data_IF_106019916324
#
_entry.id   IF_106019916324
#
_cell.length_a   1.000
_cell.length_b   1.000
_cell.length_c   1.000
_cell.angle_alpha   90.00
_cell.angle_beta   90.00
_cell.angle_gamma   90.00
#
_symmetry.space_group_name_H-M   'P 1'
#
loop_
_entity.id
_entity.type
_entity.pdbx_description
1 polymer ?
#
# COMPACT_ATOMS: atom_id res chain seq x y z
N UNK A 1 47.56 -19.39 39.73
CA UNK A 1 47.08 -18.27 41.22
C UNK A 1 47.20 -16.87 40.10
N UNK A 2 46.30 -16.90 39.12
CA UNK A 2 46.30 -15.31 38.62
C UNK A 2 44.82 -14.96 38.76
N UNK A 3 45.07 -13.52 39.21
CA UNK A 3 43.72 -12.70 39.06
C UNK A 3 43.47 -11.86 38.11
N UNK A 4 42.62 -11.87 37.24
CA UNK A 4 42.53 -10.64 36.40
C UNK A 4 41.67 -9.42 37.22
N UNK A 5 42.88 -8.56 36.80
CA UNK A 5 42.85 -6.81 37.47
C UNK A 5 41.16 -6.29 36.49
N UNK A 6 40.62 -5.57 37.41
CA UNK A 6 39.12 -5.02 36.72
C UNK A 6 39.53 -3.62 36.49
N UNK A 7 39.55 -3.27 34.91
CA UNK A 7 39.55 -1.94 35.14
C UNK A 7 38.15 -1.13 34.95
N UNK A 8 37.98 -0.27 35.98
CA UNK A 8 36.99 0.29 35.57
C UNK A 8 36.76 1.95 34.74
N UNK A 9 36.49 1.59 33.36
CA UNK A 9 36.32 3.06 32.87
C UNK A 9 34.90 3.37 32.79
N UNK A 10 34.78 4.43 33.57
CA UNK A 10 33.11 5.43 33.88
C UNK A 10 33.50 6.11 32.26
N UNK A 11 31.94 6.24 31.39
CA UNK A 11 31.91 7.16 30.30
C UNK A 11 30.84 8.35 31.07
N UNK A 12 31.51 9.53 31.17
CA UNK A 12 31.04 10.74 31.13
C UNK A 12 30.37 10.90 30.13
N UNK A 13 29.36 11.09 30.16
CA UNK A 13 28.47 11.11 28.96
C UNK A 13 27.40 12.44 29.57
N UNK A 14 27.11 13.36 29.07
CA UNK A 14 26.54 14.30 29.99
C UNK A 14 25.40 14.48 28.57
N UNK A 15 24.44 14.53 29.24
CA UNK A 15 23.01 14.95 28.43
C UNK A 15 23.49 16.24 27.35
N UNK A 16 23.71 16.07 25.89
CA UNK A 16 23.44 17.28 24.97
C UNK A 16 22.04 17.61 24.89
N UNK A 17 21.92 19.41 25.94
CA UNK A 17 20.47 20.20 25.34
C UNK A 17 20.54 20.17 24.03
N UNK A 18 19.42 19.91 23.35
CA UNK A 18 19.47 20.38 22.22
C UNK A 18 18.25 21.65 22.15
N UNK A 19 18.92 22.92 21.60
CA UNK A 19 18.77 24.06 21.64
C UNK A 19 17.78 23.77 20.23
N UNK A 20 15.85 23.94 20.72
CA UNK A 20 14.93 23.80 19.89
C UNK A 20 15.13 25.59 18.65
N UNK A 21 14.67 25.71 17.96
CA UNK A 21 15.38 27.03 17.00
C UNK A 21 14.28 27.52 17.58
N UNK A 22 14.19 29.17 17.27
CA UNK A 22 13.39 30.23 17.77
C UNK A 22 11.60 29.53 17.15
N UNK A 23 10.85 29.57 18.35
CA UNK A 23 9.19 29.76 17.18
C UNK A 23 8.84 30.62 16.51
N UNK A 24 8.70 29.70 14.71
CA UNK A 24 8.50 30.92 13.80
C UNK A 24 6.90 31.30 14.05
N UNK A 25 6.44 32.60 14.56
CA UNK A 25 5.21 32.70 14.22
C UNK A 25 3.96 32.57 13.40
N UNK A 26 2.85 32.26 13.39
CA UNK A 26 1.98 31.79 12.74
C UNK A 26 1.79 32.47 11.23
N UNK A 27 1.63 32.83 9.90
CA UNK A 27 0.84 33.24 9.00
C UNK A 27 -0.26 33.95 9.16
N UNK A 28 -0.67 35.43 9.13
CA UNK A 28 -1.43 35.63 9.77
C UNK A 28 -2.71 35.09 8.66
N UNK A 29 -4.38 35.12 8.90
CA UNK A 29 -5.16 34.87 8.14
C UNK A 29 -5.24 35.64 7.06
N UNK A 30 -5.04 35.40 6.16
CA UNK A 30 -5.65 36.30 4.90
C UNK A 30 -7.16 36.08 5.16
N UNK A 31 -7.84 37.67 4.72
CA UNK A 31 -8.96 37.80 4.97
C UNK A 31 -10.17 37.03 4.27
N UNK A 32 -11.11 36.56 4.64
CA UNK A 32 -12.00 36.27 4.44
C UNK A 32 -13.08 37.41 3.55
N UNK A 33 -13.21 37.68 2.24
CA UNK A 33 -14.08 38.16 1.64
C UNK A 33 -15.93 38.19 1.63
N UNK A 34 -16.28 38.60 2.13
CA UNK A 34 -17.86 38.58 2.04
C UNK A 34 -18.61 38.85 0.84
N UNK A 35 -19.15 38.47 0.13
CA UNK A 35 -20.23 38.64 -0.41
C UNK A 35 -20.34 38.10 -2.04
N UNK A 36 -21.12 36.80 -1.91
CA UNK A 36 -22.30 37.27 -3.40
C UNK A 36 -22.94 35.62 -3.51
N UNK A 37 -24.74 36.16 -2.34
CA UNK A 37 -25.19 34.82 -2.32
C UNK A 37 -25.62 35.37 -3.52
N UNK A 38 -26.25 34.33 -4.67
CA UNK A 38 -26.85 34.44 -5.52
C UNK A 38 -28.26 33.29 -5.34
N UNK A 39 -29.27 33.67 -5.47
CA UNK A 39 -30.80 32.93 -5.06
C UNK A 39 -31.24 32.94 -6.85
N UNK A 40 -30.92 31.78 -7.24
CA UNK A 40 -31.84 31.54 -8.61
C UNK A 40 -32.61 30.05 -8.41
N UNK A 41 -33.34 30.04 -8.25
CA UNK A 41 -34.95 29.28 -8.49
C UNK A 41 -34.43 27.94 -9.44
N UNK A 42 -34.82 26.80 -8.71
CA UNK A 42 -35.41 26.00 -9.68
C UNK A 42 -36.75 26.15 -9.94
N UNK A 43 -36.65 25.62 -11.27
CA UNK A 43 -37.83 25.43 -12.45
C UNK A 43 -38.80 24.12 -11.70
N UNK A 44 -40.42 23.70 -11.98
CA UNK A 44 -40.46 22.19 -11.95
C UNK A 44 -40.53 20.72 -12.40
N UNK A 45 -40.83 20.04 -11.25
CA UNK A 45 -40.96 18.68 -12.08
C UNK A 45 -41.89 18.52 -13.16
N UNK A 46 -41.37 18.11 -14.91
CA UNK A 46 -42.43 17.51 -15.58
C UNK A 46 -42.24 15.81 -15.53
N UNK A 47 -43.01 15.23 -15.24
CA UNK A 47 -43.04 14.06 -15.30
C UNK A 47 -43.38 13.25 -16.86
N UNK A 48 -43.16 11.85 -17.11
CA UNK A 48 -42.75 11.40 -18.56
C UNK A 48 -43.29 11.11 -19.62
N UNK A 49 -43.30 11.56 -20.89
CA UNK A 49 -43.73 11.09 -21.92
C UNK A 49 -42.90 10.20 -22.81
N UNK A 50 -43.41 8.82 -22.32
CA UNK A 50 -43.36 7.39 -23.39
C UNK A 50 -43.48 7.84 -24.41
N UNK A 51 -42.40 7.59 -25.11
CA UNK A 51 -42.08 7.51 -26.61
C UNK A 51 -42.37 5.75 -26.95
N UNK A 52 -42.91 5.66 -28.07
CA UNK A 52 -42.83 4.16 -28.41
C UNK A 52 -41.75 3.21 -28.66
N UNK A 53 -41.98 1.99 -28.07
CA UNK A 53 -40.50 0.94 -28.20
C UNK A 53 -40.80 0.79 -29.46
N UNK A 54 -39.04 1.81 -30.44
CA UNK A 54 -39.07 1.26 -31.51
C UNK A 54 -38.01 -0.35 -31.60
N UNK A 55 -38.58 -1.28 -32.22
CA UNK A 55 -37.91 -2.82 -32.25
C UNK A 55 -36.14 -2.41 -32.77
N UNK A 56 -35.89 -3.43 -31.87
CA UNK A 56 -34.32 -3.38 -31.93
C UNK A 56 -34.27 -4.32 -33.55
N UNK A 57 -33.43 -3.47 -34.84
CA UNK A 57 -33.24 -3.96 -36.07
C UNK A 57 -32.45 -5.06 -35.92
N UNK A 58 -32.33 -6.16 -36.82
CA UNK A 58 -31.48 -6.79 -37.24
C UNK A 58 -30.13 -6.63 -36.59
N UNK A 59 -29.39 -7.24 -35.81
CA UNK A 59 -27.90 -7.13 -35.72
C UNK A 59 -26.84 -7.49 -37.14
N UNK A 60 -26.58 -5.81 -37.13
CA UNK A 60 -25.79 -5.59 -38.23
C UNK A 60 -24.07 -6.01 -38.10
N UNK A 61 -23.78 -6.83 -38.70
CA UNK A 61 -22.55 -7.71 -38.47
C UNK A 61 -21.14 -6.54 -38.73
N UNK A 62 -20.79 -6.41 -37.77
CA UNK A 62 -19.70 -5.17 -38.40
C UNK A 62 -18.77 -5.79 -39.17
N UNK A 63 -18.37 -5.63 -40.42
CA UNK A 63 -18.03 -6.00 -41.08
C UNK A 63 -16.56 -5.22 -41.26
N UNK A 64 -15.62 -6.21 -40.55
CA UNK A 64 -14.15 -6.54 -40.09
C UNK A 64 -13.65 -5.53 -41.09
N UNK A 65 -13.39 -4.03 -41.45
CA UNK A 65 -12.74 -3.63 -42.42
C UNK A 65 -11.44 -4.39 -42.28
N UNK A 66 -11.18 -4.48 -43.84
CA UNK A 66 -10.08 -5.14 -43.98
C UNK A 66 -8.68 -4.19 -43.93
N UNK A 67 -9.06 -3.09 -43.94
CA UNK A 67 -7.91 -1.77 -42.83
C UNK A 67 -7.75 -2.29 -41.64
N UNK A 68 -8.66 -2.39 -40.70
CA UNK A 68 -8.17 -2.79 -39.44
C UNK A 68 -7.22 -4.02 -38.93
N UNK A 69 -7.10 -4.97 -39.85
CA UNK A 69 -6.53 -5.99 -39.91
C UNK A 69 -4.94 -6.12 -40.90
N UNK A 70 -5.14 -5.07 -41.36
CA UNK A 70 -3.97 -4.67 -42.45
C UNK A 70 -3.14 -3.64 -41.23
N UNK A 71 -3.47 -3.07 -40.48
CA UNK A 71 -3.08 -2.04 -39.62
C UNK A 71 -2.14 -2.79 -38.52
N UNK A 72 -3.16 -4.12 -37.94
CA UNK A 72 -2.55 -4.96 -37.16
C UNK A 72 -2.09 -5.69 -37.38
N UNK A 73 -1.71 -6.17 -38.60
CA UNK A 73 -0.28 -7.08 -39.05
C UNK A 73 0.95 -6.03 -39.20
N UNK A 74 0.53 -4.30 -39.67
CA UNK A 74 2.16 -3.75 -39.43
C UNK A 74 2.51 -3.51 -37.87
N UNK A 75 1.76 -3.29 -37.18
CA UNK A 75 1.88 -3.25 -35.53
C UNK A 75 2.88 -4.50 -35.08
N UNK A 76 2.14 -5.36 -35.74
CA UNK A 76 3.08 -6.61 -35.35
C UNK A 76 4.48 -6.88 -35.97
N UNK A 77 4.82 -6.84 -36.83
CA UNK A 77 6.07 -6.72 -38.25
C UNK A 77 7.07 -4.99 -37.43
N UNK A 78 6.17 -4.17 -37.02
CA UNK A 78 7.39 -3.02 -36.35
C UNK A 78 7.34 -3.43 -34.36
N UNK A 79 6.86 -3.82 -34.12
CA UNK A 79 6.81 -4.37 -32.22
C UNK A 79 7.98 -5.34 -32.55
N UNK A 80 7.89 -5.93 -33.55
CA UNK A 80 9.39 -7.67 -33.43
C UNK A 80 10.70 -7.30 -34.09
N UNK A 81 10.62 -5.97 -35.01
CA UNK A 81 11.65 -5.56 -35.31
C UNK A 81 12.19 -4.36 -33.75
N UNK A 82 11.40 -3.67 -33.30
CA UNK A 82 12.05 -2.78 -32.39
C UNK A 82 12.20 -3.55 -30.94
N UNK A 83 11.82 -4.90 -30.88
CA UNK A 83 12.10 -5.47 -29.64
C UNK A 83 13.48 -6.54 -29.61
N UNK A 84 13.63 -7.16 -30.80
CA UNK A 84 15.10 -7.98 -31.73
C UNK A 84 16.16 -6.39 -31.14
N UNK A 85 16.20 -5.26 -31.05
CA UNK A 85 17.37 -4.64 -31.00
C UNK A 85 17.54 -4.44 -29.27
N UNK A 86 16.49 -4.65 -28.25
CA UNK A 86 16.28 -4.26 -26.99
C UNK A 86 17.33 -5.48 -26.55
N UNK A 87 17.79 -6.23 -26.90
CA UNK A 87 18.03 -7.65 -26.55
C UNK A 87 19.70 -7.40 -25.53
N UNK A 88 20.14 -6.37 -25.80
CA UNK A 88 21.93 -5.77 -25.57
C UNK A 88 21.51 -5.77 -23.88
N UNK A 89 21.00 -5.07 -23.18
CA UNK A 89 21.11 -4.29 -22.20
C UNK A 89 20.94 -5.19 -20.60
N UNK A 90 20.45 -6.55 -20.76
CA UNK A 90 20.06 -7.18 -19.47
C UNK A 90 21.36 -7.75 -18.38
N UNK A 91 22.32 -7.75 -19.10
CA UNK A 91 23.97 -8.24 -18.70
C UNK A 91 24.30 -7.38 -17.82
N UNK A 92 24.49 -6.52 -16.87
CA UNK A 92 25.44 -5.72 -15.96
C UNK A 92 24.89 -5.98 -14.46
N UNK A 93 24.62 -7.18 -13.43
CA UNK A 93 24.13 -6.54 -11.99
C UNK A 93 25.77 -6.54 -11.61
N UNK A 94 25.90 -5.33 -10.84
CA UNK A 94 27.11 -5.08 -10.28
C UNK A 94 27.54 -6.08 -9.02
N UNK A 95 28.27 -6.94 -9.02
CA UNK A 95 28.89 -7.93 -8.14
C UNK A 95 28.70 -7.02 -6.38
N UNK A 96 27.98 -6.36 -5.48
CA UNK A 96 27.96 -5.86 -4.28
C UNK A 96 28.56 -7.01 -3.40
N UNK A 97 29.72 -6.65 -2.74
CA UNK A 97 30.49 -7.25 -2.06
C UNK A 97 29.94 -6.86 -0.59
N UNK A 98 30.05 -8.90 -0.27
CA UNK A 98 29.86 -8.62 1.51
C UNK A 98 30.40 -7.81 2.79
N UNK A 99 29.25 -6.62 3.06
CA UNK A 99 29.67 -6.20 3.90
C UNK A 99 29.59 -6.47 5.24
N UNK A 100 30.13 -6.69 5.53
CA UNK A 100 29.71 -7.73 7.42
C UNK A 100 29.31 -7.15 8.30
N UNK A 101 28.39 -7.23 8.31
CA UNK A 101 26.90 -7.08 9.68
C UNK A 101 27.37 -7.21 10.77
N UNK A 102 28.11 -6.43 11.02
CA UNK A 102 28.71 -6.45 12.52
C UNK A 102 27.62 -6.50 13.66
N UNK A 103 26.60 -7.30 14.13
CA UNK A 103 25.90 -7.51 15.11
C UNK A 103 26.30 -6.90 16.52
N UNK A 104 25.59 -5.96 17.01
CA UNK A 104 25.91 -5.75 18.71
C UNK A 104 24.96 -6.75 19.10
N UNK A 105 25.08 -7.92 19.75
CA UNK A 105 25.01 -8.73 20.76
C UNK A 105 24.53 -7.78 22.52
N UNK A 106 23.25 -7.79 22.48
CA UNK A 106 22.74 -6.72 23.67
C UNK A 106 22.40 -8.25 24.56
N UNK A 107 23.02 -8.74 25.53
CA UNK A 107 22.13 -9.23 26.73
C UNK A 107 21.38 -8.41 27.42
N UNK A 108 20.27 -9.06 27.57
CA UNK A 108 19.21 -8.20 28.69
C UNK A 108 19.81 -9.33 30.17
N UNK A 109 19.96 -8.84 31.04
CA UNK A 109 19.50 -9.13 32.10
C UNK A 109 18.84 -8.90 32.95
N UNK A 110 17.75 -10.23 33.03
CA UNK A 110 16.42 -10.37 33.32
C UNK A 110 16.67 -10.58 35.23
N UNK A 111 15.76 -9.63 35.71
CA UNK A 111 15.22 -10.11 37.17
C UNK A 111 14.41 -10.62 37.34
N UNK A 112 14.60 -11.52 38.01
CA UNK A 112 13.81 -12.94 38.70
C UNK A 112 13.12 -12.15 39.88
N UNK A 113 12.15 -12.16 39.45
CA UNK A 113 10.58 -12.01 40.45
C UNK A 113 9.80 -13.35 40.14
N UNK A 114 9.23 -13.91 40.96
CA UNK A 114 8.53 -15.56 41.45
C UNK A 114 7.24 -14.96 41.35
N UNK A 115 6.34 -15.37 40.30
CA UNK A 115 4.89 -15.43 40.62
C UNK A 115 4.13 -16.87 41.06
N UNK A 116 3.90 -17.03 42.38
CA UNK A 116 2.74 -18.25 42.76
C UNK A 116 1.55 -18.14 41.83
N UNK A 117 1.60 -19.42 40.57
CA UNK A 117 0.53 -19.48 39.54
C UNK A 117 -0.40 -20.61 40.08
N UNK A 118 -1.76 -20.34 40.54
CA UNK A 118 -2.92 -21.22 39.84
C UNK A 118 -3.02 -22.28 38.56
N UNK A 119 -2.70 -23.28 38.73
CA UNK A 119 -3.04 -23.91 37.41
C UNK A 119 -4.44 -24.20 37.34
N UNK A 120 -4.72 -22.74 36.37
CA UNK A 120 -5.78 -22.95 35.18
C UNK A 120 -5.45 -23.33 33.62
N UNK A 121 -5.51 -24.42 32.97
CA UNK A 121 -5.69 -25.27 32.18
C UNK A 121 -5.80 -24.65 31.09
N UNK A 122 -5.18 -23.76 30.79
CA UNK A 122 -4.89 -22.98 29.31
C UNK A 122 -4.63 -23.61 28.09
N UNK A 123 -5.79 -23.95 27.16
CA UNK A 123 -5.43 -25.00 26.04
C UNK A 123 -4.71 -23.97 25.21
N UNK A 124 -3.74 -23.85 25.21
CA UNK A 124 -2.48 -23.03 23.74
C UNK A 124 -3.31 -23.42 22.90
N UNK A 125 -4.46 -23.17 22.03
CA UNK A 125 -4.36 -23.45 20.57
C UNK A 125 -2.71 -23.19 19.56
N UNK A 126 -2.44 -24.00 19.70
CA UNK A 126 -1.20 -24.28 18.43
C UNK A 126 -1.55 -23.56 17.35
N UNK A 127 -1.34 -22.06 17.43
CA UNK A 127 -1.74 -21.36 16.02
C UNK A 127 -0.24 -21.96 14.61
N UNK A 128 -0.56 -22.70 14.19
CA UNK A 128 0.47 -22.57 13.06
C UNK A 128 0.50 -21.50 11.95
N UNK A 129 1.83 -20.35 12.52
CA UNK A 129 1.58 -19.43 11.64
C UNK A 129 2.39 -19.74 10.28
N UNK A 130 0.96 -19.13 9.53
CA UNK A 130 1.19 -18.96 8.20
C UNK A 130 2.19 -18.06 7.57
N UNK A 131 3.57 -18.80 7.10
CA UNK A 131 4.66 -18.04 6.24
C UNK A 131 3.84 -16.55 5.44
N UNK A 132 3.20 -17.23 4.79
CA UNK A 132 2.42 -16.44 3.47
C UNK A 132 1.58 -15.22 4.43
N UNK A 133 0.70 -15.26 5.20
CA UNK A 133 -0.27 -14.68 6.26
C UNK A 133 1.19 -13.64 6.71
N UNK A 134 2.40 -13.93 7.18
CA UNK A 134 3.12 -12.53 7.78
C UNK A 134 3.54 -11.77 6.46
N UNK A 135 3.86 -12.53 5.54
CA UNK A 135 4.05 -12.15 4.58
C UNK A 135 2.87 -11.42 3.82
N UNK A 136 2.02 -11.41 3.61
CA UNK A 136 0.70 -10.11 3.48
C UNK A 136 0.38 -9.22 4.24
N UNK A 137 0.97 -9.83 5.40
CA UNK A 137 0.83 -8.51 6.22
C UNK A 137 1.79 -7.32 6.64
N UNK A 138 3.26 -8.25 6.07
CA UNK A 138 4.45 -7.35 5.98
C UNK A 138 4.20 -6.28 4.63
N UNK A 139 3.42 -6.80 3.88
CA UNK A 139 3.12 -6.07 2.27
C UNK A 139 2.51 -4.88 2.56
N UNK A 140 1.46 -5.06 3.23
CA UNK A 140 0.62 -4.40 3.52
C UNK A 140 1.08 -2.93 4.29
N UNK A 141 1.81 -3.28 5.23
CA UNK A 141 2.65 -1.93 5.92
C UNK A 141 3.55 -1.49 5.15
N UNK A 142 4.32 -1.91 4.29
CA UNK A 142 5.11 -1.64 3.52
C UNK A 142 4.12 -0.44 2.43
N UNK A 143 2.99 -1.07 2.07
CA UNK A 143 1.87 0.03 0.86
C UNK A 143 1.68 0.88 1.86
N UNK A 144 1.31 0.93 3.20
CA UNK A 144 0.54 1.61 4.04
C UNK A 144 1.63 3.24 4.22
N UNK A 145 2.91 2.68 4.46
CA UNK A 145 4.11 3.52 4.44
C UNK A 145 4.58 4.09 3.40
N UNK A 146 4.25 3.44 2.29
CA UNK A 146 4.54 4.60 1.13
C UNK A 146 3.38 5.52 0.85
N UNK A 147 2.30 5.23 0.94
CA UNK A 147 0.95 6.34 1.18
C UNK A 147 1.21 6.95 2.14
N UNK A 148 1.61 7.03 3.23
CA UNK A 148 1.55 8.14 3.90
C UNK A 148 2.99 8.77 3.47
N UNK A 149 4.34 8.21 3.46
CA UNK A 149 4.94 9.30 2.38
C UNK A 149 4.39 10.15 1.41
N UNK A 150 3.74 9.54 0.49
CA UNK A 150 2.81 9.86 -0.71
C UNK A 150 2.33 11.25 -0.21
N UNK A 151 1.43 10.97 0.75
CA UNK A 151 0.29 11.76 1.56
C UNK A 151 1.05 13.23 2.24
N UNK A 152 2.18 13.16 2.74
CA UNK A 152 3.29 13.90 3.13
C UNK A 152 3.70 15.11 1.93
N UNK A 153 3.80 14.56 0.81
CA UNK A 153 4.13 15.52 -0.32
C UNK A 153 2.83 16.01 -1.24
N UNK A 154 2.19 14.97 -1.38
CA UNK A 154 0.86 15.50 -2.10
C UNK A 154 -0.73 16.27 -1.51
N UNK A 155 -0.71 15.68 0.17
CA UNK A 155 -2.35 16.21 0.86
C UNK A 155 -2.61 16.01 0.54
N UNK A 156 -2.92 14.47 -0.06
CA UNK A 156 -3.96 13.51 -0.77
C UNK A 156 -3.52 12.26 -0.78
N UNK A 157 -4.49 11.10 -0.90
CA UNK A 157 -3.87 9.74 -1.30
C UNK A 157 -4.37 9.45 -2.71
N UNK A 158 -3.76 8.38 -3.14
CA UNK A 158 -4.40 8.42 -4.55
C UNK A 158 -6.12 7.61 -4.66
N UNK A 159 -6.86 8.82 -4.97
CA UNK A 159 -8.01 8.44 -5.44
C UNK A 159 -8.48 7.36 -6.40
N UNK A 160 -9.69 6.21 -5.61
CA UNK A 160 -10.11 5.24 -6.35
C UNK A 160 -11.87 4.87 -6.15
N UNK A 161 -12.78 5.00 -6.71
CA UNK A 161 -13.84 4.91 -6.35
C UNK A 161 -14.58 3.41 -6.35
N UNK A 162 -13.83 2.57 -6.48
CA UNK A 162 -13.64 1.01 -6.72
C UNK A 162 -12.48 0.28 -6.17
N UNK A 163 -12.62 -1.20 -5.51
CA UNK A 163 -11.62 -1.54 -4.77
C UNK A 163 -10.59 -1.88 -6.69
N UNK A 164 -9.44 -1.98 -6.17
CA UNK A 164 -8.53 -1.83 -7.44
C UNK A 164 -7.51 -2.94 -7.21
N UNK A 165 -7.05 -4.10 -7.59
CA UNK A 165 -5.73 -5.10 -7.91
C UNK A 165 -4.52 -4.07 -7.58
N UNK A 166 -3.96 -3.99 -6.61
CA UNK A 166 -2.50 -3.42 -6.37
C UNK A 166 -1.46 -4.09 -7.29
N UNK A 167 -1.14 -5.27 -7.76
CA UNK A 167 -0.60 -5.97 -8.53
C UNK A 167 -0.86 -5.50 -10.37
N UNK A 168 -1.84 -4.76 -10.46
CA UNK A 168 -1.92 -3.54 -12.12
C UNK A 168 -0.81 -2.41 -11.99
N UNK A 169 0.14 -3.18 -12.92
CA UNK A 169 1.45 -1.79 -13.51
C UNK A 169 0.57 -0.73 -13.71
N UNK A 170 -0.54 -0.11 -14.06
CA UNK A 170 -1.35 0.49 -14.82
C UNK A 170 -2.39 1.10 -13.61
N UNK A 171 -2.76 0.35 -12.03
CA UNK A 171 -3.64 1.57 -11.37
C UNK A 171 -3.44 2.59 -11.09
N UNK A 172 -3.60 3.25 -10.55
CA UNK A 172 -3.41 4.80 -10.22
C UNK A 172 -2.89 4.41 -8.91
N UNK A 173 -2.80 3.54 -7.89
CA UNK A 173 -1.92 3.64 -6.72
C UNK A 173 -0.64 3.16 -7.09
N UNK A 174 -0.37 2.49 -8.32
CA UNK A 174 0.81 2.09 -8.68
C UNK A 174 1.44 3.77 -9.56
N UNK A 175 1.06 4.30 -10.09
CA UNK A 175 1.38 5.24 -11.11
C UNK A 175 1.65 6.56 -10.23
N UNK A 176 1.19 6.23 -8.77
CA UNK A 176 1.55 7.22 -7.88
C UNK A 176 2.50 7.07 -7.07
N UNK A 177 2.80 5.98 -6.69
CA UNK A 177 3.97 5.49 -5.60
C UNK A 177 5.10 4.69 -5.98
N UNK A 178 4.89 4.36 -7.40
CA UNK A 178 6.30 3.77 -8.00
C UNK A 178 6.55 4.54 -8.90
N UNK A 179 8.22 4.93 -8.86
CA UNK A 179 9.25 4.53 -8.17
C UNK A 179 9.60 4.98 -6.57
N UNK A 180 8.70 6.20 -6.84
CA UNK A 180 9.50 7.34 -6.02
C UNK A 180 9.58 6.86 -4.43
N UNK A 181 8.35 5.97 -4.02
CA UNK A 181 7.91 5.72 -2.49
C UNK A 181 8.09 4.48 -2.28
N UNK A 182 7.94 3.26 -3.05
CA UNK A 182 8.22 2.14 -3.06
C UNK A 182 8.94 1.75 -4.55
N UNK A 183 9.77 0.75 -4.56
CA UNK A 183 10.23 0.32 -6.18
C UNK A 183 9.70 -0.33 -6.38
N UNK A 184 8.94 -1.50 -6.30
CA UNK A 184 7.58 -2.03 -7.03
C UNK A 184 6.60 -2.66 -6.04
N UNK A 185 5.09 -2.66 -6.42
CA UNK A 185 4.24 -3.23 -5.63
C UNK A 185 3.84 -4.80 -5.87
N UNK A 186 4.18 -4.81 -4.22
CA UNK A 186 4.41 -6.34 -4.30
C UNK A 186 2.92 -7.31 -4.54
N UNK A 187 3.26 -8.55 -4.65
CA UNK A 187 2.43 -9.23 -5.34
C UNK A 187 1.98 -10.74 -4.24
N UNK A 188 0.70 -10.68 -4.28
CA UNK A 188 0.21 -11.64 -3.19
C UNK A 188 1.02 -12.97 -3.38
N UNK A 189 1.40 -14.04 -2.25
CA UNK A 189 2.28 -15.62 -2.42
C UNK A 189 1.59 -16.28 -2.98
N UNK A 190 0.05 -16.06 -3.36
CA UNK A 190 -0.56 -17.05 -3.98
C UNK A 190 -1.29 -16.52 -5.37
N UNK A 191 -0.88 -15.40 -5.77
CA UNK A 191 -1.10 -14.96 -7.24
C UNK A 191 -1.27 -16.16 -8.40
N UNK A 192 -2.30 -16.02 -9.49
CA UNK A 192 -2.94 -15.02 -9.46
C UNK A 192 -4.31 -15.10 -8.07
N UNK A 193 -4.67 -16.17 -7.92
CA UNK A 193 -5.69 -17.22 -6.90
C UNK A 193 -5.87 -15.52 -6.17
N UNK A 194 -5.14 -14.91 -5.36
CA UNK A 194 -5.36 -13.78 -4.73
C UNK A 194 -4.42 -12.37 -4.71
N UNK A 195 -4.85 -11.51 -4.48
CA UNK A 195 -3.95 -9.94 -5.04
C UNK A 195 -4.77 -8.99 -3.25
N UNK A 196 -3.81 -8.01 -3.31
CA UNK A 196 -3.66 -6.88 -2.47
C UNK A 196 -5.21 -6.27 -2.75
N UNK A 197 -6.47 -5.40 -2.48
CA UNK A 197 -6.79 -5.00 -2.85
C UNK A 197 -6.89 -3.35 -1.90
N UNK A 198 -7.14 -2.62 -2.78
CA UNK A 198 -6.65 -0.71 -2.80
C UNK A 198 -7.91 -0.08 -3.13
N UNK A 199 -8.24 0.81 -2.31
CA UNK A 199 -9.22 1.88 -2.52
C UNK A 199 -9.44 3.32 -1.22
N UNK A 200 -9.48 4.36 -1.72
CA UNK A 200 -9.26 5.49 -1.11
C UNK A 200 -10.07 6.57 -1.93
N UNK A 201 -10.33 7.66 -1.10
CA UNK A 201 -11.32 8.56 -1.28
C UNK A 201 -10.70 10.00 -0.97
N UNK A 202 -9.32 10.08 -1.47
CA UNK A 202 -8.02 11.20 -1.50
C UNK A 202 -7.96 11.37 0.26
N UNK A 203 -8.79 10.99 1.46
CA UNK A 203 -8.48 11.40 2.97
C UNK A 203 -8.25 10.45 3.56
N UNK A 204 -9.15 9.42 3.08
CA UNK A 204 -8.26 8.16 3.90
C UNK A 204 -8.41 6.38 2.70
N UNK A 205 -7.77 5.41 3.18
CA UNK A 205 -7.57 4.70 2.14
C UNK A 205 -7.82 3.63 3.45
N UNK A 206 -7.88 2.29 2.70
CA UNK A 206 -8.23 0.63 2.39
C UNK A 206 -7.71 0.18 1.51
N UNK A 207 -6.65 -0.76 2.37
CA UNK A 207 -6.03 -2.00 1.38
C UNK A 207 -6.34 -3.01 2.22
N UNK A 208 -6.78 -3.81 1.21
CA UNK A 208 -7.30 -5.34 2.26
C UNK A 208 -6.56 -6.79 1.20
N UNK A 209 -6.47 -7.85 2.14
CA UNK A 209 -5.70 -9.20 1.52
C UNK A 209 -6.85 -9.95 2.21
N UNK A 210 -6.59 -11.26 1.44
CA UNK A 210 -7.16 -12.48 2.03
C UNK A 210 -6.26 -13.57 3.11
N UNK A 211 -6.17 -13.83 4.17
CA UNK A 211 -5.70 -15.03 5.21
C UNK A 211 -5.91 -16.26 4.79
N UNK A 212 -4.97 -16.98 4.79
CA UNK A 212 -5.15 -18.67 4.86
C UNK A 212 -5.65 -19.26 5.72
N UNK A 213 -4.85 -18.67 7.29
CA UNK A 213 -4.97 -18.90 8.22
C UNK A 213 -6.69 -18.38 8.97
N UNK A 214 -7.80 -18.94 8.82
CA UNK A 214 -9.24 -18.96 9.59
C UNK A 214 -9.00 -18.59 10.85
N UNK A 215 -7.90 -18.52 11.72
CA UNK A 215 -8.26 -18.46 13.06
C UNK A 215 -7.70 -17.27 13.68
N UNK A 216 -6.66 -16.68 12.26
CA UNK A 216 -6.16 -15.38 12.46
C UNK A 216 -7.35 -14.05 13.23
N UNK A 217 -7.65 -13.76 14.43
CA UNK A 217 -8.37 -12.91 14.77
C UNK A 217 -7.83 -11.85 14.46
N UNK A 218 -6.37 -11.31 13.50
CA UNK A 218 -6.47 -9.95 12.77
C UNK A 218 -7.47 -9.48 11.91
N UNK A 219 -7.64 -10.86 10.94
CA UNK A 219 -8.73 -10.41 10.27
C UNK A 219 -10.07 -10.71 10.49
N UNK A 220 -10.96 -10.59 9.81
CA UNK A 220 -12.66 -10.73 9.75
C UNK A 220 -13.48 -11.76 8.86
N UNK A 221 -13.71 -12.61 9.28
CA UNK A 221 -14.37 -13.50 8.63
C UNK A 221 -15.51 -13.27 7.44
N UNK A 222 -15.69 -13.02 6.51
CA UNK A 222 -15.97 -12.61 5.07
C UNK A 222 -16.99 -13.69 4.29
N UNK A 223 -17.83 -14.44 4.94
CA UNK A 223 -18.73 -15.61 4.27
C UNK A 223 -16.93 -16.75 4.52
N UNK A 224 -16.95 -17.16 3.32
CA UNK A 224 -15.32 -18.03 3.68
C UNK A 224 -14.44 -17.96 4.05
N UNK A 225 -13.81 -16.81 4.01
CA UNK A 225 -12.65 -15.79 3.84
C UNK A 225 -11.97 -14.89 4.76
N UNK A 226 -10.98 -15.05 5.23
CA UNK A 226 -10.84 -14.15 6.53
C UNK A 226 -10.06 -12.90 5.55
N UNK A 227 -10.37 -11.89 6.22
CA UNK A 227 -10.25 -10.59 5.34
C UNK A 227 -9.29 -9.73 6.20
N UNK A 228 -7.89 -9.58 6.15
CA UNK A 228 -7.18 -8.84 6.66
C UNK A 228 -7.25 -7.12 6.23
N UNK A 229 -7.07 -6.09 6.68
CA UNK A 229 -7.76 -4.81 6.36
C UNK A 229 -6.97 -3.85 7.38
N UNK A 230 -6.08 -2.88 6.47
CA UNK A 230 -5.16 -2.26 6.88
C UNK A 230 -5.96 -0.49 6.50
N UNK A 231 -6.15 0.31 7.53
CA UNK A 231 -7.11 1.43 7.22
C UNK A 231 -5.98 2.78 8.01
N UNK A 232 -6.31 4.11 7.62
CA UNK A 232 -5.63 5.28 7.50
C UNK A 232 -6.88 6.30 7.22
N UNK A 233 -6.35 7.71 7.88
CA UNK A 233 -6.76 8.85 7.92
C UNK A 233 -5.80 9.90 7.68
N UNK A 234 -6.00 10.84 7.51
CA UNK A 234 -5.02 12.02 7.09
C UNK A 234 -4.67 12.99 8.27
N UNK A 235 -5.73 12.70 9.01
CA UNK A 235 -5.74 13.32 10.56
C UNK A 235 -5.21 12.74 11.93
N UNK A 236 -3.64 12.45 11.96
CA UNK A 236 -2.70 12.32 12.94
C UNK A 236 -2.79 13.92 14.16
#
# INVERSE_FOLDING_TARGET
MDQPTINNSTPQGGPNSFEMPPNVAPPEPMGQKPGEQNPVSQPPVSAPTSAPEQMPGPPHKPALSYVMIVILVIILILGTLLFASWRGWIGSQPKSSPTASTSPKISPAISSVLPTASPEASSSSVTTTNVNDETRKKDLANIKSALKKYYAVKAEYPASDSVIKTSDANSVLAQAIVPTYLQSLPNDPLAPNFYYGYKSDGQTFEITTVLEDKSDSSGTMTGNLNIYKVTDSSTE
#
